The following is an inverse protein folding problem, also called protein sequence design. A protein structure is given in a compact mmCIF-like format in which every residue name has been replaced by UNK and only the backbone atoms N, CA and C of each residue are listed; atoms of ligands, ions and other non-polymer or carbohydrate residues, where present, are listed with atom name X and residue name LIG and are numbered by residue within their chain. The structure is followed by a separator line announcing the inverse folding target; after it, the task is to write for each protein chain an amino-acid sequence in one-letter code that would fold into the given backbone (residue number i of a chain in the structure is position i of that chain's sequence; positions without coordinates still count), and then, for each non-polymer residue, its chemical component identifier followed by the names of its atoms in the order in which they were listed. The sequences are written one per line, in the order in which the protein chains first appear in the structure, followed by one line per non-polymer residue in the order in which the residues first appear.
data_IF_838665154389
#
_entry.id   IF_838665154389
#
_cell.length_a   1.000
_cell.length_b   1.000
_cell.length_c   1.000
_cell.angle_alpha   90.00
_cell.angle_beta   90.00
_cell.angle_gamma   90.00
#
_symmetry.space_group_name_H-M   'P 1'
#
loop_
_entity.id
_entity.type
_entity.pdbx_description
1 polymer ?
#
# COMPACT_ATOMS: atom_id res chain seq x y z
N UNK A 1 -25.17 62.67 67.71
CA UNK A 1 -25.85 61.25 67.40
C UNK A 1 -25.45 60.12 65.77
N UNK A 2 -24.63 59.40 66.23
CA UNK A 2 -23.87 58.72 65.34
C UNK A 2 -24.86 57.67 64.79
N UNK A 3 -25.53 57.20 63.36
CA UNK A 3 -26.08 55.71 63.04
C UNK A 3 -25.35 55.29 62.66
N UNK A 4 -25.04 54.22 62.93
CA UNK A 4 -24.63 53.33 62.23
C UNK A 4 -25.34 52.49 60.78
N UNK A 5 -24.53 52.34 60.05
CA UNK A 5 -25.21 51.63 58.32
C UNK A 5 -24.70 50.00 58.93
N UNK A 6 -25.77 49.38 58.87
CA UNK A 6 -25.33 47.93 59.07
C UNK A 6 -25.51 47.50 57.87
N UNK A 7 -23.76 47.15 57.09
CA UNK A 7 -24.05 46.89 55.44
C UNK A 7 -24.37 45.23 55.35
N UNK A 8 -25.91 44.64 54.90
CA UNK A 8 -26.10 43.32 54.90
C UNK A 8 -25.48 42.96 53.30
N UNK A 9 -24.86 42.04 53.47
CA UNK A 9 -24.18 41.17 52.81
C UNK A 9 -24.50 39.85 52.20
N UNK A 10 -25.98 39.66 50.86
CA UNK A 10 -26.31 38.80 50.69
C UNK A 10 -25.39 37.96 49.90
N UNK A 11 -24.97 36.75 49.95
CA UNK A 11 -24.30 35.79 49.48
C UNK A 11 -24.92 34.66 48.51
N UNK A 12 -25.28 35.47 47.18
CA UNK A 12 -25.83 34.43 46.04
C UNK A 12 -25.40 33.00 45.99
N UNK A 13 -25.63 31.98 46.49
CA UNK A 13 -24.86 30.45 46.13
C UNK A 13 -25.40 30.24 44.63
N UNK A 14 -25.21 30.48 43.46
CA UNK A 14 -25.53 29.88 42.40
C UNK A 14 -24.96 28.03 42.47
N UNK A 15 -26.09 27.24 42.63
CA UNK A 15 -25.92 26.18 42.42
C UNK A 15 -26.08 25.72 40.91
N UNK A 16 -24.67 25.15 40.65
CA UNK A 16 -24.48 24.71 38.81
C UNK A 16 -24.72 23.18 38.90
N UNK A 17 -26.13 22.81 38.71
CA UNK A 17 -25.93 21.57 38.20
C UNK A 17 -25.13 21.26 37.18
N UNK A 18 -24.34 20.76 37.42
CA UNK A 18 -23.75 19.65 36.23
C UNK A 18 -24.41 18.48 35.29
N UNK A 19 -25.14 18.91 34.85
CA UNK A 19 -26.04 17.36 34.02
C UNK A 19 -25.19 17.12 33.09
N UNK A 20 -24.26 15.75 33.48
CA UNK A 20 -23.48 14.89 32.75
C UNK A 20 -24.63 15.00 31.45
N UNK A 21 -24.47 14.90 30.22
CA UNK A 21 -24.75 15.01 29.22
C UNK A 21 -24.04 13.64 28.70
N UNK A 22 -24.59 12.05 28.24
CA UNK A 22 -24.10 11.21 27.83
C UNK A 22 -23.53 11.55 26.54
N UNK A 23 -22.29 11.46 26.36
CA UNK A 23 -21.80 11.68 24.98
C UNK A 23 -21.90 10.14 24.43
N UNK A 24 -22.74 9.86 23.79
CA UNK A 24 -23.05 8.85 23.02
C UNK A 24 -22.32 9.03 21.73
N UNK A 25 -21.19 8.77 21.93
CA UNK A 25 -20.09 8.95 20.39
C UNK A 25 -20.59 7.94 19.92
N UNK A 26 -21.69 7.78 19.08
CA UNK A 26 -22.09 6.70 18.04
C UNK A 26 -20.48 6.73 17.18
N UNK A 27 -20.40 6.08 17.15
CA UNK A 27 -19.11 5.62 16.01
C UNK A 27 -20.13 6.40 14.33
N UNK A 28 -19.56 7.01 14.04
CA UNK A 28 -19.96 7.35 12.60
C UNK A 28 -19.82 6.69 11.68
N UNK A 29 -20.62 5.19 11.37
CA UNK A 29 -19.92 4.28 10.17
C UNK A 29 -19.61 5.07 8.51
N UNK A 30 -18.14 5.03 8.87
CA UNK A 30 -18.06 5.38 6.81
C UNK A 30 -18.90 5.01 6.06
N UNK A 31 -20.03 5.63 5.80
CA UNK A 31 -20.58 5.40 4.56
C UNK A 31 -19.76 5.75 3.31
N UNK A 32 -18.58 5.98 3.29
CA UNK A 32 -17.99 6.08 1.97
C UNK A 32 -18.25 4.72 0.97
N UNK A 33 -18.17 5.23 -0.35
CA UNK A 33 -18.40 4.32 -1.13
C UNK A 33 -16.84 3.74 -1.73
N UNK A 34 -16.72 2.78 -1.61
CA UNK A 34 -15.09 2.46 -2.06
C UNK A 34 -15.24 1.51 -3.43
N UNK A 35 -14.14 1.26 -4.00
CA UNK A 35 -14.26 -0.28 -5.14
C UNK A 35 -12.65 -1.46 -4.60
N UNK A 36 -13.01 -2.49 -4.40
CA UNK A 36 -12.61 -3.59 -3.87
C UNK A 36 -12.19 -4.49 -4.98
N UNK A 37 -11.32 -5.53 -5.10
CA UNK A 37 -10.67 -6.63 -5.66
C UNK A 37 -11.10 -7.72 -4.75
N UNK A 38 -12.16 -8.45 -5.22
CA UNK A 38 -12.27 -9.83 -3.80
C UNK A 38 -11.52 -11.20 -4.56
N UNK A 39 -11.26 -11.50 -4.00
CA UNK A 39 -10.84 -13.06 -4.38
C UNK A 39 -11.15 -14.22 -3.36
N UNK A 40 -11.86 -15.55 -4.04
CA UNK A 40 -12.66 -16.66 -3.93
C UNK A 40 -11.88 -17.77 -3.57
N UNK A 41 -12.10 -17.93 -2.71
CA UNK A 41 -11.36 -19.62 -2.29
C UNK A 41 -11.83 -20.56 -3.52
N UNK A 42 -12.81 -20.82 -4.06
CA UNK A 42 -13.00 -21.64 -4.94
C UNK A 42 -14.09 -21.56 -6.02
N UNK A 43 -13.94 -21.98 -7.13
CA UNK A 43 -15.14 -21.63 -8.46
C UNK A 43 -15.95 -21.48 -8.45
N UNK A 44 -17.03 -22.29 -7.34
CA UNK A 44 -18.63 -22.00 -7.31
C UNK A 44 -18.97 -21.17 -5.76
N UNK A 45 -17.86 -20.38 -5.58
CA UNK A 45 -18.57 -19.28 -4.46
C UNK A 45 -18.63 -17.80 -5.15
N UNK A 46 -18.85 -17.62 -6.26
CA UNK A 46 -18.88 -16.64 -6.91
C UNK A 46 -20.50 -15.59 -6.70
N UNK A 47 -21.35 -16.70 -6.54
CA UNK A 47 -22.93 -16.36 -7.23
C UNK A 47 -23.16 -16.54 -5.49
N UNK A 48 -23.21 -16.58 -4.14
CA UNK A 48 -23.28 -16.84 -3.20
C UNK A 48 -22.37 -15.23 -2.31
N UNK A 49 -21.33 -15.15 -3.21
CA UNK A 49 -20.49 -13.83 -2.49
C UNK A 49 -20.92 -12.50 -2.99
N UNK A 50 -21.67 -13.09 -4.43
CA UNK A 50 -22.54 -11.60 -4.82
C UNK A 50 -23.58 -11.46 -4.79
N UNK A 51 -24.67 -12.47 -3.96
CA UNK A 51 -25.57 -12.05 -3.18
C UNK A 51 -25.39 -11.37 -1.81
N UNK A 52 -23.96 -11.80 -1.16
CA UNK A 52 -23.82 -11.10 0.62
C UNK A 52 -23.65 -9.53 -0.18
N UNK A 53 -22.87 -9.42 -1.30
CA UNK A 53 -22.41 -7.80 -1.58
C UNK A 53 -23.93 -7.37 -2.23
N UNK A 54 -24.73 -7.96 -2.98
CA UNK A 54 -26.09 -7.13 -3.03
C UNK A 54 -26.87 -6.70 -2.29
N UNK A 55 -27.07 -8.14 -0.71
CA UNK A 55 -27.61 -7.65 0.23
C UNK A 55 -26.72 -6.53 1.06
N UNK A 56 -25.51 -6.49 0.58
CA UNK A 56 -24.83 -5.04 1.88
C UNK A 56 -25.02 -4.32 0.80
N UNK A 57 -25.62 -4.08 -0.15
CA UNK A 57 -25.92 -2.69 -1.00
C UNK A 57 -24.88 -2.47 -1.58
N UNK A 58 -23.98 -3.53 -1.92
CA UNK A 58 -23.09 -3.11 -2.80
C UNK A 58 -23.13 -3.53 -4.56
N UNK A 59 -22.28 -3.98 -5.53
CA UNK A 59 -22.65 -4.41 -6.93
C UNK A 59 -21.66 -4.92 -7.13
N UNK A 60 -21.53 -6.08 -7.97
CA UNK A 60 -20.35 -6.56 -8.71
C UNK A 60 -20.01 -5.89 -9.79
N UNK A 61 -18.93 -5.50 -10.24
CA UNK A 61 -18.88 -4.57 -11.70
C UNK A 61 -18.15 -5.38 -12.43
N UNK A 62 -17.35 -6.69 -12.14
CA UNK A 62 -16.32 -7.62 -13.31
C UNK A 62 -16.67 -9.06 -12.32
N UNK A 63 -16.33 -9.91 -13.14
CA UNK A 63 -15.66 -11.16 -12.77
C UNK A 63 -14.44 -11.52 -13.30
N UNK A 64 -13.75 -12.22 -12.51
CA UNK A 64 -12.30 -12.55 -13.19
C UNK A 64 -12.33 -13.99 -13.01
N UNK A 65 -11.88 -14.67 -14.06
CA UNK A 65 -11.93 -16.34 -14.17
C UNK A 65 -10.80 -16.90 -14.67
N UNK A 66 -9.76 -16.06 -15.23
CA UNK A 66 -8.67 -16.82 -15.97
C UNK A 66 -6.92 -16.68 -14.81
N UNK A 67 -7.22 -15.43 -14.21
CA UNK A 67 -5.76 -15.10 -13.93
C UNK A 67 -6.02 -15.51 -12.21
N UNK A 68 -7.21 -15.11 -11.75
CA UNK A 68 -7.48 -14.91 -10.46
C UNK A 68 -9.12 -15.70 -10.49
N UNK A 69 -9.69 -16.18 -9.55
CA UNK A 69 -10.86 -16.51 -9.20
C UNK A 69 -11.26 -15.36 -8.03
N UNK A 70 -12.14 -14.54 -8.59
CA UNK A 70 -12.68 -12.94 -7.95
C UNK A 70 -13.52 -12.19 -8.70
N UNK A 71 -13.60 -11.05 -8.01
CA UNK A 71 -14.84 -10.44 -8.40
C UNK A 71 -14.06 -8.82 -8.04
N UNK A 72 -14.50 -7.63 -9.18
CA UNK A 72 -14.29 -6.61 -9.11
C UNK A 72 -15.67 -5.71 -8.32
N UNK A 73 -15.56 -5.17 -7.32
CA UNK A 73 -17.03 -5.02 -6.82
C UNK A 73 -16.90 -3.42 -5.90
N UNK A 74 -17.98 -2.42 -5.68
CA UNK A 74 -18.26 -1.60 -5.59
C UNK A 74 -19.23 -1.65 -4.39
N UNK A 75 -18.57 -0.92 -3.13
CA UNK A 75 -19.28 -1.17 -1.79
C UNK A 75 -19.10 -0.33 -1.06
N UNK A 76 -20.19 -0.13 0.47
CA UNK A 76 -19.78 0.77 1.42
C UNK A 76 -18.15 0.63 2.28
N UNK A 77 -17.29 1.36 2.81
CA UNK A 77 -16.57 0.89 3.28
C UNK A 77 -16.67 0.13 4.66
N UNK A 78 -17.88 0.89 5.06
CA UNK A 78 -18.66 -0.10 6.39
C UNK A 78 -18.76 -1.28 6.51
N UNK A 79 -18.91 -1.80 5.29
CA UNK A 79 -19.27 -3.43 4.96
C UNK A 79 -18.17 -4.14 4.73
N UNK A 80 -17.09 -3.63 4.11
CA UNK A 80 -15.80 -4.50 3.95
C UNK A 80 -15.86 -5.52 4.99
N UNK A 81 -15.64 -5.04 6.20
CA UNK A 81 -15.04 -5.93 7.15
C UNK A 81 -15.96 -7.67 6.94
N UNK A 82 -17.23 -7.24 7.33
CA UNK A 82 -18.17 -8.40 6.64
C UNK A 82 -17.73 -9.33 5.70
N UNK A 83 -17.56 -8.39 4.35
CA UNK A 83 -17.24 -9.35 3.26
C UNK A 83 -15.45 -9.93 3.38
N UNK A 84 -14.60 -9.74 4.31
CA UNK A 84 -13.80 -10.23 4.74
C UNK A 84 -13.65 -11.86 5.82
N UNK A 85 -14.95 -11.31 6.03
CA UNK A 85 -15.10 -12.72 7.26
C UNK A 85 -15.70 -13.94 6.44
N UNK A 86 -16.30 -13.57 5.42
CA UNK A 86 -17.17 -14.48 4.73
C UNK A 86 -16.20 -15.63 4.36
N UNK A 87 -16.68 -16.69 4.52
CA UNK A 87 -15.66 -18.11 4.57
C UNK A 87 -15.60 -18.52 3.18
N UNK A 88 -16.49 -17.80 1.88
CA UNK A 88 -16.32 -18.10 0.63
C UNK A 88 -14.67 -17.16 -0.03
N UNK A 89 -14.38 -16.16 0.59
CA UNK A 89 -13.52 -15.21 0.39
C UNK A 89 -12.09 -15.20 0.97
N UNK A 90 -10.98 -15.23 0.05
CA UNK A 90 -9.98 -15.49 0.12
C UNK A 90 -8.94 -14.20 1.05
N UNK A 91 -9.19 -12.87 0.11
CA UNK A 91 -9.02 -11.62 0.20
C UNK A 91 -9.66 -10.88 -0.19
N UNK A 92 -9.59 -9.46 0.36
CA UNK A 92 -10.56 -8.37 0.40
C UNK A 92 -9.78 -7.02 -0.27
N UNK A 93 -9.12 -6.45 -1.40
CA UNK A 93 -8.15 -5.40 -1.60
C UNK A 93 -8.61 -4.48 -2.05
N UNK A 94 -8.78 -3.24 -1.57
CA UNK A 94 -9.01 -2.02 -2.32
C UNK A 94 -8.65 -2.03 -3.77
N UNK A 95 -9.63 -1.64 -4.71
CA UNK A 95 -9.32 -1.48 -6.04
C UNK A 95 -8.55 -0.27 -6.72
N UNK A 96 -7.10 0.08 -6.31
CA UNK A 96 -6.80 1.61 -6.66
C UNK A 96 -6.68 1.42 -8.01
N UNK A 97 -6.53 3.23 -8.56
CA UNK A 97 -6.91 3.32 -9.58
C UNK A 97 -5.01 3.72 -9.84
N UNK A 98 -4.32 2.31 -11.02
CA UNK A 98 -3.29 2.73 -11.40
C UNK A 98 -3.20 3.50 -12.49
N UNK A 99 -2.52 4.76 -12.68
CA UNK A 99 -1.60 5.96 -13.37
C UNK A 99 -0.62 5.44 -13.95
N UNK A 100 -0.53 5.16 -15.18
CA UNK A 100 1.35 5.00 -16.04
C UNK A 100 1.82 6.22 -15.47
N UNK A 101 2.96 5.89 -14.41
CA UNK A 101 3.50 6.72 -13.85
C UNK A 101 4.76 7.66 -14.31
N UNK A 102 5.30 6.79 -15.38
CA UNK A 102 6.43 7.40 -16.31
C UNK A 102 7.00 6.92 -17.45
N UNK A 103 6.82 7.27 -18.73
CA UNK A 103 7.58 6.49 -20.03
C UNK A 103 8.80 7.28 -20.13
N UNK A 104 9.84 6.18 -20.29
CA UNK A 104 10.78 6.87 -20.89
C UNK A 104 11.17 6.80 -22.17
N UNK A 105 11.50 7.92 -22.70
CA UNK A 105 11.45 7.86 -23.98
C UNK A 105 12.37 9.14 -24.59
N UNK A 106 13.84 8.83 -24.98
CA UNK A 106 14.38 7.08 -25.13
C UNK A 106 14.60 6.09 -24.00
N UNK A 107 13.98 4.74 -24.02
CA UNK A 107 14.56 3.99 -23.18
C UNK A 107 15.87 3.54 -23.14
N UNK A 108 16.46 3.19 -22.17
CA UNK A 108 18.00 3.58 -21.70
C UNK A 108 18.59 1.53 -21.85
N UNK A 109 17.46 0.93 -22.50
CA UNK A 109 17.69 -0.72 -22.74
C UNK A 109 16.77 -0.78 -23.51
N UNK A 110 17.44 -1.91 -24.48
CA UNK A 110 16.20 -2.67 -25.29
C UNK A 110 15.16 -4.00 -23.97
N UNK A 111 15.93 -4.28 -23.09
CA UNK A 111 15.38 -5.01 -22.09
C UNK A 111 13.92 -4.06 -21.34
N UNK A 112 14.20 -3.40 -21.22
CA UNK A 112 13.36 -2.17 -20.39
C UNK A 112 11.84 -2.15 -21.15
N UNK A 113 12.04 -1.79 -22.73
CA UNK A 113 11.21 -1.72 -24.43
C UNK A 113 10.76 -2.88 -24.13
N UNK A 114 11.59 -3.81 -24.29
CA UNK A 114 10.56 -5.73 -24.65
C UNK A 114 9.64 -5.42 -23.53
N UNK A 115 10.03 -5.49 -22.37
CA UNK A 115 8.92 -6.44 -20.94
C UNK A 115 7.54 -5.66 -21.20
N UNK A 116 7.80 -4.01 -21.44
CA UNK A 116 6.37 -3.48 -21.55
C UNK A 116 5.35 -4.35 -22.47
N UNK A 117 5.99 -4.16 -23.62
CA UNK A 117 4.86 -4.94 -24.79
C UNK A 117 4.83 -6.12 -25.55
N UNK A 118 4.34 -6.50 -25.77
CA UNK A 118 4.03 -7.70 -26.69
C UNK A 118 4.55 -8.41 -27.70
N UNK A 119 4.37 -7.74 -28.39
CA UNK A 119 4.78 -7.50 -30.25
C UNK A 119 6.17 -6.73 -30.51
N UNK A 120 6.44 -7.48 -31.79
CA UNK A 120 7.54 -6.67 -32.45
C UNK A 120 6.72 -5.65 -33.21
N UNK A 121 7.93 -4.73 -33.99
CA UNK A 121 8.79 -3.76 -33.33
C UNK A 121 8.59 -3.30 -31.85
N UNK A 122 9.98 -3.09 -31.10
CA UNK A 122 10.33 -2.62 -29.88
C UNK A 122 9.97 -1.15 -30.63
N UNK A 123 9.42 0.03 -29.91
CA UNK A 123 8.93 1.42 -29.61
C UNK A 123 9.69 2.03 -29.27
N UNK A 124 11.05 2.00 -28.41
CA UNK A 124 12.09 2.76 -27.84
C UNK A 124 11.26 3.32 -26.62
N UNK A 125 10.28 2.41 -26.09
CA UNK A 125 9.76 3.18 -24.78
C UNK A 125 9.48 2.47 -23.93
N UNK A 126 9.54 2.55 -22.54
CA UNK A 126 9.17 2.00 -21.47
C UNK A 126 8.09 3.03 -20.48
N UNK A 127 7.18 2.25 -20.32
CA UNK A 127 5.95 2.76 -19.34
C UNK A 127 6.00 1.76 -18.07
N UNK A 128 6.18 2.34 -17.29
CA UNK A 128 5.91 1.82 -16.02
C UNK A 128 4.48 1.82 -15.39
N UNK A 129 3.54 0.68 -15.14
CA UNK A 129 2.34 0.99 -14.83
C UNK A 129 2.50 1.18 -13.14
N UNK A 130 3.40 0.72 -12.33
CA UNK A 130 3.60 0.64 -11.42
C UNK A 130 5.36 0.57 -10.67
N UNK A 131 5.81 1.46 -9.88
CA UNK A 131 7.27 1.25 -9.63
C UNK A 131 7.76 0.83 -8.35
N UNK A 132 6.84 0.26 -7.51
CA UNK A 132 7.23 -0.77 -6.43
C UNK A 132 7.20 -0.20 -5.23
N UNK A 133 6.64 1.52 -5.25
CA UNK A 133 6.67 2.50 -3.82
C UNK A 133 6.01 1.51 -2.95
N UNK A 134 6.47 1.81 -1.40
CA UNK A 134 5.95 0.76 -0.43
C UNK A 134 6.36 -0.33 -0.53
N UNK A 135 7.17 -0.76 -1.48
CA UNK A 135 7.85 -2.49 -1.21
C UNK A 135 9.24 -2.33 -1.15
N UNK A 136 9.54 -3.32 -0.19
CA UNK A 136 11.09 -3.97 0.10
C UNK A 136 11.28 -5.13 -1.01
N UNK A 137 12.72 -4.79 -1.32
CA UNK A 137 13.35 -5.58 -2.35
C UNK A 137 14.28 -5.82 -1.54
N UNK A 138 14.54 -8.15 -1.65
CA UNK A 138 15.62 -8.29 -0.69
C UNK A 138 16.00 -8.76 -1.73
N UNK A 139 17.24 -8.28 -1.92
CA UNK A 139 18.63 -8.59 -3.50
C UNK A 139 19.60 -9.57 -2.25
N UNK A 140 19.42 -11.37 -2.00
CA UNK A 140 19.80 -11.85 -2.05
C UNK A 140 21.50 -12.72 -2.81
N UNK A 141 22.27 -11.80 -2.72
CA UNK A 141 23.38 -12.03 -3.29
C UNK A 141 24.71 -11.80 -2.97
N UNK A 142 25.51 -10.98 -3.78
CA UNK A 142 27.28 -10.48 -3.29
C UNK A 142 27.19 -9.32 -2.82
N UNK A 143 26.04 -8.52 -2.59
CA UNK A 143 25.78 -7.55 -1.81
C UNK A 143 25.11 -6.53 -2.53
N UNK A 144 25.41 -5.17 -2.16
CA UNK A 144 24.93 -4.13 -3.37
C UNK A 144 25.52 -3.07 -2.95
N UNK A 145 26.52 -2.12 -3.59
CA UNK A 145 27.31 -0.95 -3.58
C UNK A 145 26.57 0.18 -3.61
N UNK A 146 26.41 0.77 -2.07
CA UNK A 146 25.56 1.37 -1.58
C UNK A 146 25.55 3.01 -2.02
N UNK A 147 26.91 3.21 -2.44
CA UNK A 147 27.22 4.68 -2.87
C UNK A 147 26.78 5.15 -4.33
N UNK A 148 25.77 3.75 -5.25
CA UNK A 148 25.57 3.63 -6.39
C UNK A 148 24.70 4.99 -6.66
N UNK A 149 24.91 5.64 -7.74
CA UNK A 149 23.65 6.41 -7.86
C UNK A 149 22.14 6.10 -8.47
N UNK A 150 21.99 4.56 -9.10
CA UNK A 150 21.25 4.39 -9.47
C UNK A 150 20.08 4.11 -7.78
N UNK A 151 20.89 3.64 -6.63
CA UNK A 151 20.13 3.43 -5.48
C UNK A 151 19.70 4.38 -4.57
N UNK A 152 20.45 6.00 -4.70
CA UNK A 152 20.00 7.43 -3.92
C UNK A 152 19.30 7.20 -3.29
N UNK A 153 18.97 6.89 -1.52
CA UNK A 153 18.06 7.41 -0.80
C UNK A 153 16.60 6.39 -1.03
N UNK A 154 16.96 4.90 -1.49
CA UNK A 154 16.87 3.85 -1.38
C UNK A 154 17.13 3.00 -0.99
N UNK A 155 18.25 2.66 0.04
CA UNK A 155 18.85 1.61 0.13
C UNK A 155 18.26 1.67 1.99
N UNK A 156 18.28 0.53 2.78
CA UNK A 156 17.66 0.27 3.81
C UNK A 156 18.88 -0.52 4.67
N UNK A 157 18.37 -0.78 5.64
CA UNK A 157 19.60 -1.66 6.27
C UNK A 157 19.47 -2.79 6.07
N UNK A 158 20.26 -3.63 5.44
CA UNK A 158 20.63 -5.16 4.93
C UNK A 158 21.62 -5.70 6.43
N UNK A 159 21.66 -7.12 5.53
CA UNK A 159 22.55 -8.76 6.39
C UNK A 159 23.18 -8.81 5.60
N UNK A 160 24.15 -9.08 6.28
CA UNK A 160 25.22 -10.41 5.70
C UNK A 160 26.27 -11.72 6.71
N UNK A 161 25.91 -12.63 6.00
CA UNK A 161 26.35 -13.83 6.51
C UNK A 161 28.08 -14.15 6.16
N UNK A 162 28.29 -13.58 5.19
CA UNK A 162 29.92 -13.54 5.40
C UNK A 162 30.85 -12.75 6.71
N UNK A 163 31.58 -13.01 6.98
CA UNK A 163 32.24 -12.68 8.28
C UNK A 163 33.20 -11.58 8.08
N UNK A 164 33.28 -10.62 7.20
CA UNK A 164 34.59 -9.89 7.16
C UNK A 164 33.69 -8.40 7.21
N UNK A 165 34.99 -7.42 6.77
CA UNK A 165 34.55 -6.10 7.45
C UNK A 165 33.62 -5.33 6.39
N UNK A 166 33.25 -5.91 5.48
CA UNK A 166 32.73 -5.19 4.35
C UNK A 166 31.64 -5.21 4.43
N UNK A 167 30.54 -5.50 5.29
CA UNK A 167 29.03 -5.68 5.70
C UNK A 167 28.15 -6.48 4.57
N UNK A 168 27.10 -5.22 4.28
CA UNK A 168 26.69 -5.47 3.10
C UNK A 168 27.11 -5.14 1.75
N UNK A 169 28.18 -4.53 1.85
CA UNK A 169 28.42 -4.05 0.51
C UNK A 169 29.09 -5.10 -0.30
N UNK A 170 28.73 -4.87 -1.63
CA UNK A 170 29.07 -5.26 -2.67
C UNK A 170 30.58 -5.72 -3.23
N UNK A 171 31.27 -6.76 -3.19
CA UNK A 171 32.63 -6.78 -3.31
C UNK A 171 32.68 -7.04 -4.94
N UNK A 172 31.99 -7.77 -5.46
CA UNK A 172 31.79 -8.88 -6.59
C UNK A 172 31.38 -7.61 -7.79
N UNK A 173 30.35 -7.10 -7.65
CA UNK A 173 29.54 -6.05 -8.62
C UNK A 173 28.36 -7.00 -9.08
N UNK A 174 28.24 -8.76 -8.84
CA UNK A 174 26.83 -9.46 -9.50
C UNK A 174 25.56 -8.79 -8.36
N UNK A 175 25.94 -8.40 -7.33
CA UNK A 175 24.46 -7.95 -6.44
C UNK A 175 23.62 -6.51 -7.02
N UNK A 176 25.10 -5.71 -6.95
CA UNK A 176 24.95 -4.15 -7.83
C UNK A 176 24.35 -4.50 -8.62
N UNK A 177 24.93 -5.43 -10.33
CA UNK A 177 23.36 -5.51 -11.00
C UNK A 177 22.44 -5.67 -11.21
N UNK A 178 22.07 -6.90 -10.20
CA UNK A 178 20.78 -7.59 -9.95
C UNK A 178 20.00 -6.31 -9.40
N UNK A 179 20.27 -5.59 -8.38
CA UNK A 179 19.63 -4.55 -7.86
C UNK A 179 19.69 -3.67 -8.57
N UNK A 180 20.34 -3.58 -9.87
CA UNK A 180 19.93 -2.08 -10.66
C UNK A 180 18.98 -2.79 -11.57
N UNK A 181 19.15 -3.53 -12.26
CA UNK A 181 17.95 -4.45 -13.11
C UNK A 181 16.69 -4.36 -12.24
N UNK A 182 16.92 -4.55 -11.28
CA UNK A 182 15.31 -4.66 -10.10
C UNK A 182 14.95 -3.43 -9.84
N UNK A 183 16.04 -2.17 -9.45
CA UNK A 183 15.12 -1.30 -8.64
C UNK A 183 15.94 -0.16 -9.23
N UNK A 184 16.55 -0.23 -10.03
CA UNK A 184 17.78 1.00 -11.03
C UNK A 184 17.00 2.48 -11.15
N UNK A 185 17.13 3.39 -11.29
CA UNK A 185 16.36 4.64 -10.82
C UNK A 185 16.44 5.01 -12.52
N UNK A 186 17.03 4.75 -13.62
CA UNK A 186 17.60 4.47 -14.66
C UNK A 186 17.48 3.04 -15.47
N UNK A 187 17.51 1.83 -15.24
CA UNK A 187 17.81 0.75 -15.63
C UNK A 187 16.94 -0.18 -14.61
N UNK A 188 16.24 -0.06 -13.72
CA UNK A 188 14.89 -0.88 -13.08
C UNK A 188 13.84 -1.07 -13.36
N UNK A 189 13.17 -1.66 -12.89
CA UNK A 189 11.67 -1.92 -13.42
C UNK A 189 11.09 -1.49 -12.36
N UNK A 190 11.30 -1.66 -10.94
CA UNK A 190 10.86 -1.02 -9.72
C UNK A 190 11.69 0.11 -9.15
N UNK A 191 11.31 1.44 -10.12
CA UNK A 191 12.04 2.50 -9.86
C UNK A 191 11.61 3.12 -8.15
N UNK A 192 10.91 2.89 -7.52
CA UNK A 192 10.62 3.27 -6.42
C UNK A 192 10.53 2.37 -5.30
N UNK A 193 10.73 1.21 -5.34
CA UNK A 193 10.73 0.20 -4.18
C UNK A 193 12.22 0.13 -3.46
N UNK A 194 12.68 0.00 -2.46
CA UNK A 194 13.15 0.09 -1.03
C UNK A 194 14.50 -1.16 -1.60
N UNK A 195 15.31 -1.13 -1.95
CA UNK A 195 16.39 -2.17 -1.82
C UNK A 195 16.84 -2.62 -0.62
N UNK A 196 16.74 -3.86 -0.24
CA UNK A 196 17.48 -4.71 0.98
C UNK A 196 18.50 -5.39 0.59
N UNK A 197 19.93 -5.32 0.91
CA UNK A 197 21.25 -6.24 0.62
C UNK A 197 21.06 -7.23 2.05
N UNK A 198 21.14 -8.27 0.85
CA UNK A 198 21.29 -9.64 1.94
C UNK A 198 22.34 -10.56 1.08
N UNK A 199 23.83 -10.29 1.61
CA UNK A 199 25.05 -10.64 1.37
C UNK A 199 24.88 -12.46 1.70
N UNK A 200 25.19 -13.05 1.21
CA UNK A 200 25.26 -14.57 1.20
C UNK A 200 26.65 -15.01 0.35
N UNK A 201 26.91 -14.35 -0.67
CA UNK A 201 27.69 -14.91 -1.78
C UNK A 201 29.23 -13.49 -2.01
N UNK A 202 30.27 -14.07 -2.09
CA UNK A 202 31.22 -13.31 -1.92
C UNK A 202 31.81 -13.09 -3.34
#
# INVERSE_FOLDING_TARGET
MNMKRTSFLVVIVAFFSLTSIPNNVFAQQDQSVGSYIVVLKGSNSSSSVEADIARAGGRTERRFTHVLNGLSVRMRNSEVARLRNNPNVLLVEPDQQMTALDTQNPTPSWGLDRIDQRSLPLNSTFTATAQGSGVDTYIVDTGIYASHTEFSGRLAAGFSSIADSNGTNDCNGHGTHVAGTTAGTTYGIAKLATLIPVRVLD
#
